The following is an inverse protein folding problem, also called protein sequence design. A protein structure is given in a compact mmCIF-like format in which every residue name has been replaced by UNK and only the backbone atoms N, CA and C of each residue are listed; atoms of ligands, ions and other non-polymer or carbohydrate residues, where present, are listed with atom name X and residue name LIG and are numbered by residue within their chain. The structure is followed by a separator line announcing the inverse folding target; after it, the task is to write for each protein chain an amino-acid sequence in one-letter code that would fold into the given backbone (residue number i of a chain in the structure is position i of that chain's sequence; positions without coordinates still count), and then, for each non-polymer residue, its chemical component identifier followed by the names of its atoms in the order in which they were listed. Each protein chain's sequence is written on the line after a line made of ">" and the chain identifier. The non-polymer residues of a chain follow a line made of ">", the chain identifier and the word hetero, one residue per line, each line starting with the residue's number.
data_IF_647507995365
#
_entry.id   IF_647507995365
#
_cell.length_a   1.000
_cell.length_b   1.000
_cell.length_c   1.000
_cell.angle_alpha   90.00
_cell.angle_beta   90.00
_cell.angle_gamma   90.00
#
_symmetry.space_group_name_H-M   'P 1'
#
loop_
_entity.id
_entity.type
_entity.pdbx_description
1 polymer ?
#
# COMPACT_ATOMS: atom_id res chain seq x y z
N UNK A 1 -28.93 -12.85 -28.38
CA UNK A 1 -28.20 -13.26 -27.34
C UNK A 1 -26.82 -12.38 -26.74
N UNK A 2 -26.90 -11.77 -26.14
CA UNK A 2 -25.40 -10.71 -25.27
C UNK A 2 -24.46 -11.77 -24.95
N UNK A 3 -23.65 -11.94 -25.37
CA UNK A 3 -22.41 -12.46 -24.79
C UNK A 3 -22.17 -11.63 -23.45
N UNK A 4 -22.20 -11.47 -22.33
CA UNK A 4 -21.11 -11.27 -21.48
C UNK A 4 -19.71 -11.15 -21.54
N UNK A 5 -18.91 -10.57 -21.42
CA UNK A 5 -17.27 -10.55 -21.35
C UNK A 5 -17.14 -11.11 -20.27
N UNK A 6 -16.50 -12.41 -20.08
CA UNK A 6 -16.14 -12.98 -18.72
C UNK A 6 -15.31 -11.82 -18.27
N UNK A 7 -14.94 -11.51 -17.34
CA UNK A 7 -14.14 -10.39 -16.38
C UNK A 7 -12.54 -11.36 -16.23
N UNK A 8 -11.77 -10.86 -16.82
CA UNK A 8 -10.46 -11.68 -16.57
C UNK A 8 -10.25 -11.82 -15.11
N UNK A 9 -9.90 -13.43 -14.79
CA UNK A 9 -9.39 -13.43 -13.47
C UNK A 9 -8.30 -13.20 -13.30
N UNK A 10 -8.45 -12.24 -11.55
CA UNK A 10 -7.20 -11.33 -11.30
C UNK A 10 -5.62 -12.39 -11.29
N UNK A 11 -5.05 -11.73 -11.88
CA UNK A 11 -3.64 -12.54 -12.25
C UNK A 11 -3.31 -13.09 -10.55
N UNK A 12 -3.55 -14.48 -10.26
CA UNK A 12 -2.60 -14.82 -8.78
C UNK A 12 -1.67 -14.53 -8.39
N UNK A 13 -0.54 -14.51 -9.78
CA UNK A 13 0.75 -13.95 -10.27
C UNK A 13 1.66 -12.74 -9.57
N UNK A 14 0.72 -11.99 -9.79
CA UNK A 14 0.93 -10.31 -8.68
C UNK A 14 0.32 -10.19 -7.59
N UNK A 15 1.39 -9.93 -6.56
CA UNK A 15 -0.09 -8.84 -5.30
C UNK A 15 -0.59 -8.06 -5.76
N UNK A 16 -1.66 -7.97 -4.67
CA UNK A 16 -2.70 -6.76 -5.09
C UNK A 16 -1.61 -5.27 -4.48
N UNK A 17 -1.92 -4.37 -5.32
CA UNK A 17 -1.49 -3.24 -5.27
C UNK A 17 -2.53 -2.17 -4.78
N UNK A 18 -1.91 -1.36 -3.51
CA UNK A 18 -3.27 -0.78 -2.71
C UNK A 18 -2.33 0.85 -2.67
N UNK A 19 -3.57 1.41 -2.68
CA UNK A 19 -3.30 3.43 -3.12
C UNK A 19 -4.03 3.37 -1.82
N UNK A 20 -2.59 4.70 -0.98
CA UNK A 20 -3.37 5.25 0.03
C UNK A 20 -3.48 6.78 -0.30
N UNK A 21 -4.61 7.53 0.50
CA UNK A 21 -4.63 9.21 -0.17
C UNK A 21 -4.24 9.59 1.19
N UNK A 22 -3.79 10.57 1.05
CA UNK A 22 -3.76 11.72 2.49
C UNK A 22 -3.64 13.23 2.11
N UNK A 23 -3.98 14.13 3.12
CA UNK A 23 -3.76 15.38 2.51
C UNK A 23 -2.71 16.13 3.14
N UNK A 24 -1.71 16.83 2.87
CA UNK A 24 -0.69 17.78 3.37
C UNK A 24 0.54 16.44 3.68
N UNK A 25 1.17 16.54 4.50
CA UNK A 25 2.44 15.56 5.05
C UNK A 25 2.06 14.32 5.01
N UNK A 26 3.26 13.45 4.82
CA UNK A 26 2.95 12.01 4.79
C UNK A 26 3.18 11.89 6.43
N UNK A 27 2.63 11.06 6.83
CA UNK A 27 2.59 10.66 8.20
C UNK A 27 4.12 9.63 8.45
N UNK A 28 5.19 10.30 9.40
CA UNK A 28 6.22 9.74 9.62
C UNK A 28 6.41 7.98 9.97
N UNK A 29 7.62 7.50 9.64
CA UNK A 29 7.48 5.83 9.72
C UNK A 29 7.65 5.96 11.17
N UNK A 30 7.41 6.29 12.12
CA UNK A 30 7.63 6.08 13.52
C UNK A 30 6.78 6.33 14.12
N UNK A 31 5.68 6.96 13.86
CA UNK A 31 4.40 7.24 13.64
C UNK A 31 3.30 6.23 13.62
N UNK A 32 3.56 5.95 11.96
CA UNK A 32 2.93 4.79 11.62
C UNK A 32 3.50 3.30 12.37
N UNK A 33 4.61 3.52 12.61
CA UNK A 33 5.45 2.03 13.47
C UNK A 33 4.29 1.92 15.06
N UNK A 34 4.57 3.02 16.06
CA UNK A 34 4.15 2.97 16.99
C UNK A 34 2.14 3.13 16.74
N UNK A 35 1.91 3.20 15.60
CA UNK A 35 0.44 3.13 15.71
C UNK A 35 -0.03 1.58 15.12
N UNK A 36 0.78 0.97 14.58
CA UNK A 36 0.56 -0.33 13.82
C UNK A 36 0.87 -1.36 15.42
N UNK A 37 2.07 -0.96 15.73
CA UNK A 37 2.14 -1.80 17.23
C UNK A 37 1.25 -1.78 18.26
N UNK A 38 0.75 -0.78 18.21
CA UNK A 38 -0.73 -0.02 19.14
C UNK A 38 -1.71 -0.85 18.82
N UNK A 39 -2.01 -1.12 17.38
CA UNK A 39 -3.84 -1.77 17.22
C UNK A 39 -3.46 -3.16 16.70
N UNK A 40 -2.41 -3.51 16.37
CA UNK A 40 -2.44 -4.85 15.77
C UNK A 40 -0.82 -5.82 16.51
N UNK A 41 -0.23 -5.28 17.70
CA UNK A 41 0.92 -6.23 17.96
C UNK A 41 1.80 -5.57 17.36
N UNK A 42 3.25 -5.96 18.02
CA UNK A 42 4.43 -5.78 17.51
C UNK A 42 5.11 -6.97 17.40
N UNK A 43 6.58 -7.03 16.28
CA UNK A 43 7.00 -5.57 16.32
C UNK A 43 6.69 -5.40 14.60
N UNK A 44 6.50 -4.00 14.32
CA UNK A 44 6.81 -3.78 13.06
C UNK A 44 8.14 -3.23 12.72
N UNK A 45 8.78 -3.72 11.92
CA UNK A 45 9.93 -3.45 11.33
C UNK A 45 9.90 -2.50 10.08
N UNK A 46 10.81 -1.39 9.93
CA UNK A 46 10.55 -0.83 8.77
C UNK A 46 12.26 -0.57 8.19
N UNK A 47 12.41 -0.57 7.17
CA UNK A 47 13.79 -0.65 6.25
C UNK A 47 13.48 0.46 5.33
N UNK A 48 14.28 1.73 5.59
CA UNK A 48 14.48 2.38 3.94
C UNK A 48 15.55 2.17 2.55
N UNK A 49 15.04 2.36 1.72
CA UNK A 49 15.43 2.03 0.79
C UNK A 49 17.11 3.13 0.67
N UNK A 50 18.23 2.49 -0.04
CA UNK A 50 19.26 3.27 0.51
C UNK A 50 19.09 4.52 -1.08
N UNK A 51 18.68 5.75 -0.72
CA UNK A 51 19.10 7.50 -0.76
C UNK A 51 17.59 7.52 -1.50
N UNK A 52 16.51 6.82 -0.61
CA UNK A 52 15.17 7.30 -0.51
C UNK A 52 14.21 7.26 0.71
N UNK A 53 14.35 8.37 1.34
CA UNK A 53 13.21 8.51 2.09
C UNK A 53 11.86 8.49 2.21
N UNK A 54 11.07 8.31 0.54
CA UNK A 54 9.77 7.99 0.67
C UNK A 54 9.51 6.57 0.15
N UNK A 55 10.85 5.94 -0.23
CA UNK A 55 10.81 4.54 -0.40
C UNK A 55 11.30 3.50 0.97
N UNK A 56 10.07 2.69 1.19
CA UNK A 56 10.82 1.78 2.35
C UNK A 56 9.85 0.29 2.68
N UNK A 57 10.45 -0.69 3.15
CA UNK A 57 9.80 -2.11 3.40
C UNK A 57 9.58 -1.94 4.61
N UNK A 58 8.50 -2.36 5.12
CA UNK A 58 7.71 -2.69 6.03
C UNK A 58 7.73 -4.66 5.91
N UNK A 59 7.71 -5.07 7.36
CA UNK A 59 7.79 -6.46 7.51
C UNK A 59 7.32 -7.13 9.08
N UNK A 60 6.24 -7.61 9.09
CA UNK A 60 5.46 -8.25 10.25
C UNK A 60 5.39 -9.46 10.53
N UNK A 61 6.33 -10.65 10.96
CA UNK A 61 6.03 -11.85 11.04
C UNK A 61 6.54 -12.22 9.63
N UNK A 62 5.34 -12.54 8.80
CA UNK A 62 5.73 -13.74 7.48
C UNK A 62 4.87 -12.40 7.12
N UNK A 63 4.20 -11.32 7.09
CA UNK A 63 3.62 -10.56 5.90
C UNK A 63 4.81 -9.50 5.66
N UNK A 64 5.21 -8.90 4.39
CA UNK A 64 6.39 -7.91 4.31
C UNK A 64 5.79 -7.21 2.84
N UNK A 65 5.60 -6.05 2.67
CA UNK A 65 5.66 -4.77 2.01
C UNK A 65 6.42 -3.66 1.50
N UNK A 66 6.35 -3.38 0.33
CA UNK A 66 7.04 -1.96 -0.17
C UNK A 66 6.29 -1.38 -0.12
N UNK A 67 6.97 0.12 0.44
CA UNK A 67 5.78 1.35 0.57
C UNK A 67 6.58 2.25 -0.26
N UNK A 68 6.13 2.84 -1.65
CA UNK A 68 6.31 4.26 -1.90
C UNK A 68 5.26 5.36 -0.95
N UNK A 69 5.47 6.79 -0.38
CA UNK A 69 4.77 7.39 0.04
C UNK A 69 5.79 8.87 0.12
N UNK A 70 5.08 9.96 -0.68
CA UNK A 70 4.47 9.97 -1.92
C UNK A 70 5.06 8.76 -3.02
N UNK A 71 3.71 8.93 -3.75
CA UNK A 71 4.17 9.02 -5.09
C UNK A 71 4.89 9.63 -6.21
N UNK A 72 5.64 9.62 -7.48
CA UNK A 72 5.81 11.06 -7.63
C UNK A 72 4.90 11.28 -8.77
N UNK A 73 4.17 12.71 -8.86
CA UNK A 73 3.11 13.12 -9.45
C UNK A 73 2.77 12.80 -10.93
N UNK A 74 4.09 13.08 -11.50
CA UNK A 74 4.37 11.97 -12.84
C UNK A 74 4.29 10.84 -13.18
N UNK A 75 3.84 9.88 -12.14
CA UNK A 75 3.70 8.64 -12.72
C UNK A 75 2.05 8.61 -12.15
N UNK A 76 0.93 9.38 -11.38
CA UNK A 76 0.06 9.22 -10.42
C UNK A 76 -1.45 10.04 -10.98
N UNK A 77 -0.51 11.39 -11.81
CA UNK A 77 -1.10 12.36 -12.50
C UNK A 77 -3.45 11.73 -12.91
N UNK A 78 -2.91 10.90 -14.26
CA UNK A 78 -3.30 9.91 -15.18
C UNK A 78 -4.15 8.91 -14.05
N UNK A 79 -3.68 8.23 -12.85
CA UNK A 79 -4.40 7.26 -12.53
C UNK A 79 -5.36 8.32 -11.57
N UNK A 80 -5.34 9.37 -10.49
CA UNK A 80 -5.66 9.87 -9.91
C UNK A 80 -6.97 10.57 -10.46
N UNK A 81 -6.85 10.95 -11.96
CA UNK A 81 -7.83 11.65 -12.61
C UNK A 81 -9.05 10.57 -13.20
N UNK A 82 -8.34 9.23 -13.36
CA UNK A 82 -9.22 7.79 -13.72
C UNK A 82 -9.77 7.71 -12.37
N UNK A 83 -9.57 8.08 -11.19
CA UNK A 83 -10.24 7.27 -10.09
C UNK A 83 -11.12 8.43 -9.70
N UNK A 84 -10.95 9.53 -10.27
CA UNK A 84 -11.65 10.86 -9.40
C UNK A 84 -10.98 10.95 -8.32
N UNK A 85 -9.61 10.78 -8.16
CA UNK A 85 -9.17 11.02 -6.78
C UNK A 85 -9.18 12.02 -5.99
N UNK A 86 -9.83 12.09 -5.03
CA UNK A 86 -10.14 13.29 -4.02
C UNK A 86 -9.24 13.71 -2.95
N UNK A 87 -7.81 13.06 -2.59
CA UNK A 87 -6.72 13.42 -2.05
C UNK A 87 -5.31 14.08 -2.56
N UNK A 88 -4.76 15.06 -2.32
CA UNK A 88 -3.89 15.93 -2.86
C UNK A 88 -2.74 15.09 -2.96
N UNK A 89 -2.40 13.90 -2.29
CA UNK A 89 -1.28 12.84 -2.44
C UNK A 89 -1.80 11.84 -2.48
N UNK A 90 -1.05 10.39 -3.37
CA UNK A 90 -1.12 9.22 -3.51
C UNK A 90 0.34 8.43 -2.68
N UNK A 91 0.15 7.46 -1.79
CA UNK A 91 1.23 6.67 -1.74
C UNK A 91 0.54 5.26 -2.50
N UNK A 92 1.84 4.29 -2.47
CA UNK A 92 1.60 2.84 -2.98
C UNK A 92 2.01 2.24 -1.68
N UNK A 93 1.35 0.91 -1.83
CA UNK A 93 1.95 -0.27 -0.69
C UNK A 93 1.74 -1.39 -1.75
N UNK A 94 2.72 -2.20 -1.94
CA UNK A 94 3.17 -3.32 -2.68
C UNK A 94 2.96 -4.73 -1.90
N UNK A 95 2.38 -5.25 -1.48
CA UNK A 95 2.70 -6.60 -0.54
C UNK A 95 3.84 -7.64 -1.54
N UNK A 96 4.62 -7.96 -0.68
CA UNK A 96 5.40 -9.14 -1.35
C UNK A 96 4.54 -10.50 -1.25
N UNK A 97 4.88 -11.36 -2.55
CA UNK A 97 4.48 -12.55 -2.14
C UNK A 97 4.76 -13.74 -0.97
N UNK A 98 3.52 -13.44 -0.55
CA UNK A 98 3.26 -14.72 1.07
C UNK A 98 2.16 -15.35 0.29
N UNK A 99 2.58 -16.69 1.12
CA UNK A 99 1.64 -18.20 0.71
C UNK A 99 0.10 -17.16 1.21
N UNK A 100 -0.83 -17.27 0.28
CA UNK A 100 -2.42 -16.78 0.23
C UNK A 100 -2.70 -17.52 2.14
N UNK A 101 -1.93 -18.48 2.86
CA UNK A 101 -2.53 -19.32 3.54
C UNK A 101 -1.64 -18.24 5.01
N UNK A 102 -0.87 -17.50 4.88
CA UNK A 102 -0.31 -16.51 5.75
C UNK A 102 -0.47 -15.21 5.71
N UNK A 103 -1.24 -15.13 4.72
CA UNK A 103 -1.93 -13.24 5.31
C UNK A 103 -2.91 -13.38 5.27
N UNK A 104 -2.70 -12.41 6.55
CA UNK A 104 -3.67 -11.56 7.56
C UNK A 104 -4.39 -11.08 6.66
N UNK A 105 -5.87 -11.24 6.86
CA UNK A 105 -6.69 -10.59 6.31
C UNK A 105 -6.57 -9.17 6.15
N UNK A 106 -6.58 -8.86 5.02
CA UNK A 106 -5.91 -7.02 4.55
C UNK A 106 -6.19 -6.23 5.42
N UNK A 107 -5.04 -5.40 6.12
CA UNK A 107 -5.14 -3.93 6.75
C UNK A 107 -5.55 -2.91 6.21
N UNK A 108 -6.98 -2.71 6.10
CA UNK A 108 -7.36 -0.93 5.76
C UNK A 108 -7.05 -0.09 6.58
N UNK A 109 -6.30 0.84 6.46
CA UNK A 109 -5.85 1.82 7.31
C UNK A 109 -6.47 2.66 6.27
N UNK A 110 -7.63 3.48 7.41
CA UNK A 110 -8.16 4.86 6.96
C UNK A 110 -8.13 5.18 8.64
N UNK A 111 -6.79 6.99 8.42
CA UNK A 111 -7.20 7.90 8.94
C UNK A 111 -8.11 9.00 8.63
N UNK A 112 -9.01 9.40 9.34
CA UNK A 112 -9.92 10.20 9.07
C UNK A 112 -9.10 11.69 9.05
#
# INVERSE_FOLDING_TARGET
>A
MRIRKKTPKPSARRPPLYFVGYRGTAPATDELKIWYEREYGGPLTIRYEAGSAESWHATHGPWSAHVVMPLPMSHVADVMKQLAWEHDVMGAVAPSLVSPRDMPDTILFAAR
#
